data_IF_706550035099
#
_entry.id   IF_706550035099
#
_cell.length_a   1.000
_cell.length_b   1.000
_cell.length_c   1.000
_cell.angle_alpha   90.00
_cell.angle_beta   90.00
_cell.angle_gamma   90.00
#
_symmetry.space_group_name_H-M   'P 1'
#
loop_
_entity.id
_entity.type
_entity.pdbx_description
1 polymer ?
#
# COMPACT_ATOMS: atom_id res chain seq x y z
N UNK A 1 16.53 -12.74 -0.14
CA UNK A 1 15.51 -11.91 -0.84
C UNK A 1 16.30 -12.10 -2.07
N UNK A 2 14.96 -11.97 -3.12
CA UNK A 2 15.42 -11.93 -4.87
C UNK A 2 16.28 -10.57 -4.81
N UNK A 3 17.23 -10.73 -5.95
CA UNK A 3 17.64 -9.39 -6.52
C UNK A 3 17.05 -9.55 -7.87
N UNK A 4 17.51 -8.30 -8.10
CA UNK A 4 16.95 -8.09 -9.58
C UNK A 4 18.27 -6.34 -9.97
N UNK A 5 18.82 -7.00 -11.22
CA UNK A 5 19.62 -6.04 -11.64
C UNK A 5 19.11 -5.01 -12.82
N UNK A 6 19.77 -4.24 -12.44
CA UNK A 6 18.88 -2.58 -13.19
C UNK A 6 20.05 -2.26 -13.97
N UNK A 7 20.22 -2.04 -15.11
CA UNK A 7 21.67 -1.37 -15.47
C UNK A 7 20.98 0.02 -15.71
N UNK A 8 21.97 1.29 -15.54
CA UNK A 8 21.31 2.47 -15.12
C UNK A 8 23.22 3.63 -15.53
N UNK A 9 22.66 4.63 -16.10
CA UNK A 9 23.54 5.38 -16.65
C UNK A 9 23.51 6.60 -15.60
N UNK A 10 25.27 7.00 -14.79
CA UNK A 10 25.35 8.12 -14.58
C UNK A 10 24.90 9.27 -15.30
N UNK A 11 24.23 10.56 -14.48
CA UNK A 11 24.18 11.32 -15.19
C UNK A 11 24.68 12.61 -14.41
N UNK A 12 25.46 13.91 -14.84
CA UNK A 12 25.77 15.10 -13.92
C UNK A 12 25.12 16.20 -14.50
N UNK A 13 24.22 15.94 -15.56
CA UNK A 13 23.10 17.17 -15.46
C UNK A 13 21.81 17.00 -14.45
N UNK A 14 21.89 17.67 -13.36
CA UNK A 14 20.63 17.16 -12.59
C UNK A 14 19.89 18.77 -13.14
N UNK A 15 18.42 18.68 -12.83
CA UNK A 15 17.46 19.81 -12.90
C UNK A 15 16.25 19.78 -13.49
N UNK A 16 15.33 20.65 -13.99
CA UNK A 16 14.31 20.46 -13.99
C UNK A 16 13.53 19.93 -15.58
N UNK A 17 14.51 20.73 -16.54
CA UNK A 17 14.80 20.51 -17.78
C UNK A 17 15.27 19.73 -18.21
N UNK A 18 16.51 18.81 -17.92
CA UNK A 18 16.96 17.80 -17.83
C UNK A 18 15.92 16.42 -17.63
N UNK A 19 15.46 16.36 -16.52
CA UNK A 19 14.76 15.49 -15.79
C UNK A 19 13.92 15.77 -17.10
N UNK A 20 12.79 16.28 -17.34
CA UNK A 20 11.85 16.54 -18.46
C UNK A 20 12.00 16.06 -19.46
N UNK A 21 13.03 16.29 -20.33
CA UNK A 21 13.66 15.28 -20.92
C UNK A 21 13.90 14.11 -21.29
N UNK A 22 14.40 13.50 -19.60
CA UNK A 22 14.79 12.30 -19.72
C UNK A 22 13.53 11.61 -20.08
N UNK A 23 12.41 11.87 -19.09
CA UNK A 23 10.87 11.05 -18.85
C UNK A 23 10.06 11.34 -19.80
N UNK A 24 10.52 12.28 -21.23
CA UNK A 24 9.80 12.14 -22.49
C UNK A 24 10.57 11.15 -23.08
N UNK A 25 11.63 10.69 -22.99
CA UNK A 25 12.53 9.65 -23.84
C UNK A 25 12.40 8.07 -22.97
N UNK A 26 11.11 8.65 -22.36
CA UNK A 26 10.73 6.93 -21.14
C UNK A 26 11.99 6.89 -20.44
N UNK A 27 13.17 7.02 -20.11
CA UNK A 27 13.59 6.81 -18.84
C UNK A 27 13.20 7.82 -17.68
N UNK A 28 13.05 7.10 -16.75
CA UNK A 28 13.55 7.65 -14.98
C UNK A 28 14.10 8.49 -14.15
N UNK A 29 14.35 9.23 -14.13
CA UNK A 29 15.54 9.94 -13.24
C UNK A 29 15.70 9.36 -11.88
N UNK A 30 16.42 8.75 -11.67
CA UNK A 30 16.92 7.89 -10.32
C UNK A 30 18.03 8.50 -9.19
N UNK A 31 17.91 8.14 -7.95
CA UNK A 31 19.01 8.77 -7.09
C UNK A 31 19.61 7.31 -5.77
N UNK A 32 20.62 7.25 -6.22
CA UNK A 32 21.52 6.32 -5.29
C UNK A 32 21.97 6.87 -3.75
N UNK A 33 21.43 6.99 -2.87
CA UNK A 33 22.26 7.73 -1.64
C UNK A 33 22.20 6.60 -0.14
N UNK A 34 22.96 7.00 0.34
CA UNK A 34 23.42 6.34 1.68
C UNK A 34 24.56 5.72 1.50
N UNK A 35 25.63 5.92 0.54
CA UNK A 35 27.07 6.20 0.83
C UNK A 35 27.30 7.14 0.84
N UNK A 36 29.14 7.57 0.27
CA UNK A 36 29.74 8.86 0.42
C UNK A 36 28.83 9.82 -0.33
N UNK A 37 28.30 9.84 -1.36
CA UNK A 37 27.45 10.58 -1.66
C UNK A 37 26.26 10.31 -2.54
N UNK A 38 25.43 11.06 -2.86
CA UNK A 38 24.27 11.03 -3.75
C UNK A 38 25.05 10.73 -5.38
N UNK A 39 24.43 9.63 -5.90
CA UNK A 39 24.91 9.55 -7.49
C UNK A 39 23.00 9.56 -7.94
N UNK A 40 23.18 10.13 -8.87
CA UNK A 40 22.02 10.01 -9.78
C UNK A 40 22.42 9.81 -10.93
N UNK A 41 21.51 8.89 -11.37
CA UNK A 41 21.29 8.20 -12.80
C UNK A 41 19.81 8.05 -13.39
N UNK A 42 20.32 7.81 -14.75
CA UNK A 42 18.76 7.37 -15.29
C UNK A 42 18.48 5.67 -15.92
N UNK A 43 17.37 5.34 -15.60
CA UNK A 43 17.14 3.84 -16.43
C UNK A 43 15.91 3.82 -17.00
N UNK A 44 15.63 3.07 -18.02
CA UNK A 44 14.30 2.67 -18.49
C UNK A 44 13.62 2.52 -18.00
N UNK A 45 11.96 2.95 -18.24
CA UNK A 45 11.14 2.94 -17.11
C UNK A 45 10.60 1.40 -16.76
N UNK A 46 10.91 0.63 -18.20
CA UNK A 46 10.66 -0.96 -18.34
C UNK A 46 11.66 -1.68 -17.44
N UNK A 47 12.68 -1.48 -17.02
CA UNK A 47 13.33 -2.30 -15.71
C UNK A 47 12.74 -2.49 -14.48
N UNK A 48 11.98 -1.20 -14.09
CA UNK A 48 11.69 -0.75 -13.19
C UNK A 48 10.36 -1.84 -13.22
N UNK A 49 9.59 -1.93 -14.00
CA UNK A 49 8.30 -2.90 -13.71
C UNK A 49 8.25 -3.84 -13.12
N UNK A 50 9.02 -4.79 -12.60
CA UNK A 50 9.24 -5.94 -12.07
C UNK A 50 9.41 -5.44 -10.44
N UNK A 51 10.10 -4.58 -10.39
CA UNK A 51 10.41 -4.34 -9.05
C UNK A 51 9.00 -3.21 -8.25
N UNK A 52 8.40 -2.75 -9.01
CA UNK A 52 7.31 -2.11 -8.83
C UNK A 52 5.76 -2.29 -8.53
N UNK A 53 5.66 -2.82 -10.25
CA UNK A 53 3.74 -3.59 -10.25
C UNK A 53 4.16 -5.06 -8.91
N UNK A 54 5.24 -5.51 -8.47
CA UNK A 54 4.91 -7.13 -7.93
C UNK A 54 4.60 -6.49 -6.54
N UNK A 55 3.97 -7.66 -5.92
CA UNK A 55 3.57 -7.63 -4.88
C UNK A 55 5.07 -7.84 -3.66
N UNK A 56 5.97 -8.34 -4.16
CA UNK A 56 6.97 -9.19 -3.52
C UNK A 56 8.15 -8.24 -3.36
N UNK A 57 8.70 -8.14 -2.32
CA UNK A 57 10.09 -7.55 -1.68
C UNK A 57 11.39 -7.78 -2.52
N UNK A 58 12.16 -6.81 -3.11
CA UNK A 58 13.23 -6.93 -3.75
C UNK A 58 14.31 -6.39 -3.04
N UNK A 59 15.36 -6.69 -3.44
CA UNK A 59 17.08 -5.61 -3.12
C UNK A 59 17.26 -5.66 -4.73
N UNK A 60 17.84 -4.43 -4.95
CA UNK A 60 18.28 -4.20 -6.34
C UNK A 60 19.67 -3.70 -6.71
N UNK A 61 20.02 -4.56 -7.83
CA UNK A 61 21.48 -4.34 -8.11
C UNK A 61 21.54 -3.48 -9.05
N UNK A 62 21.66 -2.45 -8.66
CA UNK A 62 22.15 -1.31 -10.19
C UNK A 62 23.78 -1.36 -10.14
N UNK A 63 23.74 -1.40 -11.49
CA UNK A 63 24.86 -1.79 -12.69
C UNK A 63 25.45 -0.47 -13.38
N UNK A 64 26.88 0.53 -13.24
CA UNK A 64 26.79 1.21 -14.11
C UNK A 64 28.01 1.00 -14.94
N UNK A 65 27.68 0.45 -15.97
CA UNK A 65 28.50 -0.04 -17.44
C UNK A 65 29.00 -1.70 -16.44
N UNK A 66 30.23 -1.80 -16.68
CA UNK A 66 30.68 -3.75 -16.62
C UNK A 66 31.40 -3.23 -15.26
N UNK A 67 31.70 -2.30 -14.23
CA UNK A 67 32.75 -2.09 -13.54
C UNK A 67 32.58 -1.72 -12.31
N UNK A 68 31.26 -1.13 -12.35
CA UNK A 68 30.54 -0.66 -10.78
C UNK A 68 29.13 -1.21 -10.49
N UNK A 69 28.97 -1.95 -9.61
CA UNK A 69 27.55 -1.92 -9.04
C UNK A 69 27.52 -1.96 -7.62
N UNK A 70 26.23 -1.45 -7.09
CA UNK A 70 25.66 -1.53 -5.93
C UNK A 70 24.54 -1.78 -5.43
N UNK A 71 24.59 -2.53 -4.84
CA UNK A 71 23.31 -3.44 -3.59
C UNK A 71 22.88 -1.80 -3.16
N UNK A 72 21.14 -2.19 -3.24
CA UNK A 72 20.56 -1.22 -2.59
C UNK A 72 18.88 -1.39 -2.90
N UNK A 73 18.09 -0.80 -1.71
CA UNK A 73 16.71 -1.02 -1.61
C UNK A 73 16.12 0.30 -2.31
N UNK A 74 14.96 -0.26 -2.33
CA UNK A 74 13.54 0.79 -3.02
C UNK A 74 13.34 1.77 -1.72
N UNK A 75 13.82 2.80 -1.82
CA UNK A 75 13.02 3.74 -0.66
C UNK A 75 11.63 4.63 -0.70
N UNK A 76 11.60 4.98 -2.04
CA UNK A 76 10.59 5.73 -2.59
C UNK A 76 10.52 5.86 -3.89
N UNK A 77 9.12 6.05 -4.22
CA UNK A 77 8.52 6.12 -5.70
C UNK A 77 7.48 7.06 -5.94
N UNK A 78 7.53 7.99 -6.89
CA UNK A 78 6.86 8.87 -7.59
C UNK A 78 6.15 8.61 -8.61
N UNK A 79 4.84 8.63 -8.24
CA UNK A 79 4.15 8.53 -10.00
C UNK A 79 3.07 9.87 -10.18
N UNK A 80 3.03 9.90 -11.55
CA UNK A 80 2.54 11.13 -12.31
C UNK A 80 0.84 10.34 -11.61
N UNK A 81 -0.13 11.53 -10.78
CA UNK A 81 -1.24 11.63 -10.66
C UNK A 81 -2.37 11.29 -11.67
N UNK A 82 -2.36 11.45 -12.78
CA UNK A 82 -2.93 10.83 -14.23
C UNK A 82 -2.63 9.83 -14.75
N UNK A 83 -0.90 9.86 -15.24
CA UNK A 83 -0.52 8.74 -16.24
C UNK A 83 -0.39 7.30 -15.16
N UNK A 84 0.17 7.71 -13.86
CA UNK A 84 0.48 6.51 -13.07
C UNK A 84 1.81 6.49 -13.52
N UNK A 85 2.57 6.93 -14.81
CA UNK A 85 4.35 6.89 -14.84
C UNK A 85 5.02 7.40 -13.52
N UNK A 86 6.24 6.67 -13.85
CA UNK A 86 6.88 7.02 -12.88
C UNK A 86 7.78 7.65 -12.89
N UNK A 87 7.58 9.11 -11.91
CA UNK A 87 8.39 10.39 -12.12
C UNK A 87 9.69 10.28 -11.55
N UNK A 88 10.10 9.32 -10.40
CA UNK A 88 11.16 9.75 -9.56
C UNK A 88 10.79 8.31 -9.01
N UNK A 89 12.58 7.66 -8.95
CA UNK A 89 12.91 6.73 -7.82
C UNK A 89 14.25 7.37 -6.86
N UNK A 90 14.06 6.82 -5.43
CA UNK A 90 14.94 6.96 -4.50
C UNK A 90 15.28 5.14 -4.25
N UNK A 91 16.59 5.14 -4.33
CA UNK A 91 17.11 4.17 -3.76
C UNK A 91 17.81 4.17 -2.72
N UNK A 92 18.40 3.27 -1.70
CA UNK A 92 19.04 3.43 -0.48
C UNK A 92 19.99 2.27 -1.01
N UNK A 93 21.47 2.93 -0.89
CA UNK A 93 22.73 1.85 -0.60
C UNK A 93 22.30 1.23 0.31
N UNK A 94 22.63 -0.64 0.04
CA UNK A 94 22.59 -1.63 1.85
C UNK A 94 24.27 -1.63 1.71
N UNK A 95 24.39 -1.64 3.31
CA UNK A 95 25.42 -1.73 4.41
C UNK A 95 25.10 -3.52 4.76
N UNK A 96 26.27 -4.22 5.00
CA UNK A 96 26.49 -5.59 5.77
C UNK A 96 25.63 -4.95 7.16
N UNK A 97 26.42 -3.86 7.96
CA UNK A 97 26.25 -3.39 9.45
C UNK A 97 25.09 -2.46 9.48
N UNK A 98 24.51 -1.95 8.58
CA UNK A 98 23.56 -1.28 8.79
C UNK A 98 22.24 -1.45 8.77
N UNK A 99 21.10 -1.51 10.08
CA UNK A 99 20.09 -1.62 9.90
C UNK A 99 19.09 -0.68 8.73
N UNK A 100 18.58 -1.53 7.99
CA UNK A 100 17.72 -0.90 7.08
C UNK A 100 16.19 -0.79 7.31
N UNK A 101 15.73 0.09 6.90
CA UNK A 101 13.70 0.38 6.91
C UNK A 101 13.32 0.12 5.37
N UNK A 102 12.49 -0.72 5.32
CA UNK A 102 11.85 -1.25 4.48
C UNK A 102 10.69 -1.86 4.68
N UNK A 103 9.71 -1.62 3.30
CA UNK A 103 8.02 -2.09 3.47
C UNK A 103 7.91 -3.95 2.51
N UNK A 104 8.02 -4.79 3.90
CA UNK A 104 7.64 -5.97 3.51
C UNK A 104 6.17 -6.33 3.52
N UNK A 105 6.11 -7.19 2.00
CA UNK A 105 4.53 -7.34 1.69
C UNK A 105 3.90 -8.35 2.85
N UNK A 106 2.74 -8.13 3.02
CA UNK A 106 1.78 -9.33 3.95
C UNK A 106 1.40 -10.24 3.47
N UNK A 107 1.42 -11.37 3.33
CA UNK A 107 0.98 -12.45 2.93
C UNK A 107 -0.44 -13.37 3.60
N UNK A 108 -1.50 -13.08 3.53
CA UNK A 108 -2.37 -13.90 4.26
C UNK A 108 -2.64 -15.59 3.92
N UNK A 109 -2.44 -16.52 4.60
CA UNK A 109 -2.51 -17.33 4.72
C UNK A 109 -3.92 -18.38 5.05
N UNK A 110 -4.61 -19.38 3.84
CA UNK A 110 -5.72 -19.75 4.57
C UNK A 110 -7.27 -19.07 4.29
N UNK A 111 -8.17 -19.60 4.74
CA UNK A 111 -9.25 -19.01 4.37
C UNK A 111 -10.27 -18.80 5.82
N UNK A 112 -10.82 -17.33 6.79
CA UNK A 112 -11.18 -17.63 7.86
C UNK A 112 -12.65 -18.17 7.87
N UNK A 113 -12.61 -18.75 8.67
CA UNK A 113 -14.18 -18.99 9.52
C UNK A 113 -15.05 -18.06 9.53
N UNK A 114 -15.14 -16.87 9.96
CA UNK A 114 -15.89 -15.55 9.62
C UNK A 114 -16.03 -15.20 8.80
N UNK A 115 -15.27 -15.42 7.24
CA UNK A 115 -15.43 -15.34 6.06
C UNK A 115 -16.60 -16.28 5.58
N UNK A 116 -16.66 -17.64 5.89
CA UNK A 116 -17.61 -18.83 5.54
C UNK A 116 -18.99 -18.40 6.10
N UNK A 117 -19.04 -18.15 7.30
CA UNK A 117 -19.98 -17.43 8.44
C UNK A 117 -20.89 -16.28 7.85
N UNK A 118 -20.10 -15.76 6.42
CA UNK A 118 -20.75 -14.29 6.02
C UNK A 118 -20.29 -13.10 6.49
N UNK A 119 -19.07 -13.25 7.32
CA UNK A 119 -18.40 -11.70 6.89
C UNK A 119 -17.16 -11.90 5.89
N UNK A 120 -16.97 -10.39 6.21
CA UNK A 120 -16.11 -9.93 5.00
C UNK A 120 -14.63 -9.30 5.16
N UNK A 121 -13.51 -10.05 4.65
CA UNK A 121 -12.23 -9.78 5.20
C UNK A 121 -11.51 -8.69 4.49
N UNK A 122 -11.20 -7.68 5.86
CA UNK A 122 -10.43 -6.34 5.10
C UNK A 122 -8.96 -6.62 5.70
N UNK A 123 -8.44 -6.22 4.55
CA UNK A 123 -7.08 -5.67 4.75
C UNK A 123 -6.63 -4.26 5.17
N UNK A 124 -6.20 -4.26 6.05
CA UNK A 124 -5.94 -2.43 6.30
C UNK A 124 -4.22 -2.42 6.16
N UNK A 125 -3.41 -3.16 6.10
CA UNK A 125 -2.22 -3.17 6.12
C UNK A 125 -2.09 -3.86 4.67
N UNK A 126 -1.00 -3.72 3.22
CA UNK A 126 -0.92 -5.04 2.35
C UNK A 126 0.55 -4.94 2.84
N UNK A 127 1.27 -3.75 3.58
CA UNK A 127 2.62 -3.70 3.49
C UNK A 127 3.28 -3.59 4.89
N UNK A 128 3.99 -3.98 5.68
CA UNK A 128 4.54 -2.94 6.75
C UNK A 128 5.95 -2.66 6.56
N UNK A 129 6.46 -1.43 7.09
CA UNK A 129 7.46 -0.87 7.47
C UNK A 129 8.05 -1.88 8.63
N UNK A 130 9.37 -2.31 7.88
CA UNK A 130 10.32 -3.24 8.96
C UNK A 130 11.70 -2.67 9.14
N UNK A 131 12.16 -2.65 10.12
CA UNK A 131 13.60 -1.95 10.32
C UNK A 131 14.77 -3.59 10.87
N UNK A 132 15.43 -3.72 9.77
CA UNK A 132 16.74 -5.32 9.95
C UNK A 132 17.74 -4.73 9.54
N UNK A 133 18.52 -5.58 9.75
CA UNK A 133 20.03 -5.97 8.98
C UNK A 133 19.55 -6.14 7.79
N UNK A 134 20.48 -6.33 6.27
CA UNK A 134 20.12 -6.88 5.51
C UNK A 134 19.84 -8.42 4.97
N UNK A 135 20.21 -9.49 6.34
CA UNK A 135 20.77 -10.41 6.26
C UNK A 135 19.39 -11.16 6.68
N UNK A 136 18.61 -10.27 7.70
CA UNK A 136 17.77 -10.56 8.46
C UNK A 136 16.56 -10.10 7.89
N UNK A 137 16.06 -9.82 6.48
CA UNK A 137 15.02 -9.68 5.66
C UNK A 137 14.17 -10.45 5.37
N UNK A 138 12.77 -10.42 5.62
CA UNK A 138 12.31 -11.57 5.22
C UNK A 138 11.87 -11.18 3.83
N UNK A 139 11.17 -12.09 2.60
CA UNK A 139 11.01 -12.07 1.34
C UNK A 139 9.32 -11.54 1.77
N UNK A 140 8.52 -12.16 2.64
CA UNK A 140 7.11 -12.04 3.11
C UNK A 140 6.95 -12.18 4.46
N UNK A 141 5.84 -11.33 4.86
CA UNK A 141 5.44 -11.43 5.88
C UNK A 141 3.99 -12.39 6.16
N UNK A 142 3.76 -13.84 6.48
CA UNK A 142 3.21 -15.09 6.49
C UNK A 142 1.99 -14.94 7.68
N UNK A 143 0.40 -14.26 7.49
CA UNK A 143 -0.40 -14.61 8.60
C UNK A 143 -0.81 -15.45 8.31
N UNK A 144 -1.07 -16.74 9.04
CA UNK A 144 -2.70 -17.57 9.00
C UNK A 144 -3.60 -16.72 9.85
N UNK A 145 -4.53 -17.19 8.80
CA UNK A 145 -6.22 -16.09 8.83
C UNK A 145 -7.04 -17.55 9.38
N UNK A 146 -6.57 -19.16 9.41
CA UNK A 146 -7.64 -19.83 9.47
C UNK A 146 -8.74 -19.66 10.50
N UNK A 147 -8.01 -19.43 11.18
CA UNK A 147 -8.87 -19.62 12.44
C UNK A 147 -9.89 -18.23 13.05
N UNK A 148 -9.82 -17.15 12.03
CA UNK A 148 -10.36 -15.82 12.64
C UNK A 148 -11.82 -16.18 12.20
N UNK A 149 -12.36 -15.47 13.53
CA UNK A 149 -14.05 -15.21 13.42
C UNK A 149 -14.56 -14.05 12.65
N UNK A 150 -15.90 -13.97 13.04
CA UNK A 150 -16.05 -12.34 12.40
C UNK A 150 -16.42 -11.58 13.80
N UNK A 151 -15.50 -10.29 13.78
CA UNK A 151 -15.28 -9.39 14.78
C UNK A 151 -13.67 -9.37 15.25
N UNK A 152 -12.83 -10.53 14.61
CA UNK A 152 -11.71 -10.59 14.84
C UNK A 152 -10.43 -10.03 13.88
N UNK A 153 -9.44 -9.55 14.96
CA UNK A 153 -8.65 -9.12 14.28
C UNK A 153 -6.86 -9.04 14.55
N UNK A 154 -6.02 -8.95 13.64
CA UNK A 154 -5.19 -9.01 14.21
C UNK A 154 -3.79 -8.11 13.79
N UNK A 155 -2.95 -8.23 14.92
CA UNK A 155 -2.19 -7.10 15.26
C UNK A 155 -1.12 -7.38 14.87
N UNK A 156 0.14 -6.05 14.94
CA UNK A 156 1.46 -6.35 14.27
C UNK A 156 2.20 -7.03 15.60
N UNK A 157 1.80 -6.67 16.89
CA UNK A 157 1.69 -7.43 17.95
C UNK A 157 2.38 -9.09 18.22
N UNK A 158 1.10 -10.18 17.53
CA UNK A 158 1.19 -10.74 16.98
C UNK A 158 2.40 -11.73 16.21
N UNK A 159 2.74 -10.97 15.03
CA UNK A 159 3.89 -10.97 14.24
C UNK A 159 5.53 -10.27 14.96
N UNK A 160 5.59 -10.63 16.49
CA UNK A 160 6.95 -10.06 16.66
C UNK A 160 7.58 -11.22 16.20
N UNK A 161 9.23 -10.64 15.70
CA UNK A 161 9.99 -11.76 15.40
C UNK A 161 11.27 -10.51 16.38
N UNK A 162 12.26 -11.68 16.82
CA UNK A 162 13.68 -10.73 17.47
C UNK A 162 14.44 -10.35 16.61
N UNK A 163 14.40 -11.15 15.16
CA UNK A 163 15.34 -10.44 14.02
C UNK A 163 15.27 -9.03 13.35
N UNK A 164 13.62 -8.22 13.34
CA UNK A 164 13.28 -7.27 12.87
C UNK A 164 12.03 -6.48 13.90
N UNK A 165 12.48 -5.30 13.84
CA UNK A 165 11.24 -4.73 14.47
C UNK A 165 10.93 -3.32 13.73
N UNK A 166 9.22 -3.47 13.95
CA UNK A 166 8.20 -3.13 12.89
C UNK A 166 8.50 -1.32 13.83
N UNK A 167 8.06 -0.69 12.66
CA UNK A 167 8.27 0.60 12.98
C UNK A 167 6.83 1.17 12.76
N UNK A 168 5.41 0.81 12.87
CA UNK A 168 4.40 1.01 13.13
C UNK A 168 4.16 0.93 14.70
N UNK A 169 2.63 1.60 15.69
CA UNK A 169 2.77 1.51 16.67
C UNK A 169 1.86 0.16 16.54
N UNK A 170 2.01 -1.00 17.78
CA UNK A 170 1.64 -1.97 17.91
C UNK A 170 0.10 -2.40 17.80
N UNK A 171 -0.31 -1.17 18.68
CA UNK A 171 -1.68 -1.61 18.41
C UNK A 171 -2.27 -1.05 16.54
N UNK A 172 -1.47 -1.70 15.90
CA UNK A 172 -2.08 -1.33 14.37
C UNK A 172 -2.75 -2.81 14.17
N UNK A 173 -3.97 -2.83 12.93
CA UNK A 173 -4.62 -3.88 12.90
C UNK A 173 -4.16 -4.38 11.67
N UNK A 174 -3.88 -4.85 11.54
CA UNK A 174 -2.91 -5.62 9.78
C UNK A 174 -3.89 -6.24 9.08
N UNK A 175 -4.87 -7.29 9.83
CA UNK A 175 -6.33 -7.43 9.02
C UNK A 175 -7.53 -7.58 9.94
N UNK A 176 -8.98 -7.83 9.77
CA UNK A 176 -9.63 -8.08 10.40
C UNK A 176 -11.00 -9.01 9.38
N UNK A 177 -11.84 -9.36 10.51
CA UNK A 177 -12.86 -9.92 9.44
C UNK A 177 -14.08 -9.17 9.93
N UNK A 178 -14.92 -8.41 9.25
CA UNK A 178 -16.12 -7.76 9.50
C UNK A 178 -17.48 -8.43 9.25
N UNK A 179 -18.25 -7.74 10.06
CA UNK A 179 -19.90 -8.53 10.05
C UNK A 179 -20.06 -7.76 8.27
N UNK A 180 -20.94 -7.97 7.43
CA UNK A 180 -21.16 -7.90 6.15
C UNK A 180 -22.74 -7.18 6.37
N UNK A 181 -22.88 -6.05 5.94
CA UNK A 181 -24.42 -5.56 6.04
C UNK A 181 -25.45 -5.94 5.65
N UNK A 182 -25.17 -7.10 4.98
CA UNK A 182 -26.82 -8.05 4.74
C UNK A 182 -27.12 -8.87 5.74
N UNK A 183 -25.92 -9.47 6.37
CA UNK A 183 -26.31 -10.25 7.59
C UNK A 183 -26.79 -9.50 8.76
N UNK A 184 -26.89 -8.48 9.28
CA UNK A 184 -27.57 -7.10 9.85
C UNK A 184 -28.69 -7.34 9.55
N UNK A 185 -29.37 -7.62 8.57
CA UNK A 185 -30.85 -7.49 8.07
C UNK A 185 -31.62 -7.96 8.60
N UNK A 186 -30.95 -9.89 8.35
CA UNK A 186 -31.49 -11.05 8.62
C UNK A 186 -31.64 -11.17 10.15
N UNK A 187 -31.03 -10.46 10.96
CA UNK A 187 -31.39 -10.50 12.38
C UNK A 187 -32.13 -9.85 13.25
N UNK A 188 -33.18 -8.76 12.29
CA UNK A 188 -34.14 -8.04 12.85
C UNK A 188 -35.51 -8.62 12.37
N UNK A 189 -35.41 -9.37 11.45
CA UNK A 189 -36.88 -10.20 10.39
C UNK A 189 -37.11 -11.05 11.58
N UNK A 190 -36.20 -12.05 12.93
CA UNK A 190 -36.81 -13.48 13.38
C UNK A 190 -37.29 -13.04 14.96
N UNK A 191 -37.42 -11.77 15.21
CA UNK A 191 -37.68 -11.24 16.51
C UNK A 191 -38.97 -10.84 16.50
N UNK A 192 -39.84 -10.54 16.02
CA UNK A 192 -41.45 -10.06 16.04
C UNK A 192 -42.41 -10.17 15.01
N UNK A 193 -43.08 -11.01 15.87
CA UNK A 193 -44.06 -11.86 15.13
C UNK A 193 -45.28 -12.18 16.25
N UNK A 194 -46.25 -11.14 16.79
CA UNK A 194 -47.18 -11.90 17.48
C UNK A 194 -47.73 -10.57 18.02
N UNK A 195 -49.10 -10.21 17.88
CA UNK A 195 -50.15 -9.68 18.14
C UNK A 195 -50.43 -8.39 18.45
N UNK A 196 -51.41 -7.94 17.71
CA UNK A 196 -52.68 -6.94 18.22
C UNK A 196 -52.98 -5.83 16.86
N UNK A 197 -53.92 -6.43 16.68
CA UNK A 197 -55.32 -5.96 15.90
C UNK A 197 -55.73 -4.63 16.18
N UNK A 198 -56.22 -3.93 15.39
CA UNK A 198 -57.32 -2.68 15.55
C UNK A 198 -57.05 -1.03 15.44
N UNK A 199 -56.95 -0.74 14.54
CA UNK A 199 -58.15 0.55 13.90
C UNK A 199 -57.54 1.53 14.28
N UNK A 200 -58.12 1.93 12.79
CA UNK A 200 -58.46 3.46 12.06
C UNK A 200 -57.77 4.58 11.86
N UNK A 201 -58.42 5.21 10.70
CA UNK A 201 -58.14 5.89 9.40
C UNK A 201 -57.35 7.03 9.47
N UNK A 202 -57.34 8.13 8.97
CA UNK A 202 -57.35 9.64 8.41
C UNK A 202 -56.36 10.28 8.77
N UNK A 203 -55.65 10.91 7.43
CA UNK A 203 -54.73 11.78 7.65
C UNK A 203 -53.86 12.22 6.43
N UNK A 204 -53.81 12.82 5.37
CA UNK A 204 -53.35 13.26 4.20
C UNK A 204 -52.26 14.73 4.66
N UNK A 205 -51.40 14.42 4.31
CA UNK A 205 -50.61 15.80 3.71
C UNK A 205 -49.52 15.68 3.20
N UNK A 206 -49.53 15.91 1.54
CA UNK A 206 -47.82 15.90 1.12
C UNK A 206 -47.23 17.41 1.18
N UNK A 207 -46.32 17.11 1.66
CA UNK A 207 -45.29 19.02 1.54
C UNK A 207 -43.97 18.57 0.62
N UNK A 208 -44.42 19.19 -0.48
CA UNK A 208 -43.22 19.22 -1.73
C UNK A 208 -42.55 20.50 -1.06
N UNK A 209 -41.01 20.10 -0.85
CA UNK A 209 -40.25 21.69 -0.61
C UNK A 209 -39.72 21.51 -2.30
N UNK A 210 -39.53 22.43 -2.89
CA UNK A 210 -39.08 23.14 -4.65
C UNK A 210 -38.11 24.51 -3.69
N UNK A 211 -36.69 23.86 -4.20
CA UNK A 211 -36.07 25.00 -3.61
C UNK A 211 -35.49 25.56 -5.54
N UNK A 212 -36.19 26.85 -4.98
CA UNK A 212 -36.12 27.80 -6.11
C UNK A 212 -34.33 28.70 -5.93
N UNK A 213 -33.49 28.28 -6.93
CA UNK A 213 -32.73 28.99 -7.35
C UNK A 213 -32.90 30.76 -7.26
N UNK A 214 -32.06 31.36 -7.07
CA UNK A 214 -31.56 32.49 -7.05
C UNK A 214 -29.91 32.89 -8.07
N UNK A 215 -30.19 33.50 -9.00
CA UNK A 215 -29.19 34.05 -9.37
C UNK A 215 -28.92 35.79 -9.25
N UNK A 216 -27.99 35.89 -9.09
CA UNK A 216 -27.84 37.85 -9.25
C UNK A 216 -26.46 38.08 -9.51
N UNK A 217 -26.02 38.41 -10.58
CA UNK A 217 -24.91 38.98 -11.13
C UNK A 217 -25.03 40.49 -10.95
N UNK A 218 -23.26 41.05 -10.25
CA UNK A 218 -23.54 42.29 -10.71
C UNK A 218 -22.34 42.84 -10.76
N UNK A 219 -21.94 43.34 -12.21
CA UNK A 219 -21.15 44.25 -12.52
C UNK A 219 -19.97 44.94 -11.46
N UNK A 220 -18.68 45.36 -11.43
CA UNK A 220 -18.31 46.53 -11.49
C UNK A 220 -16.68 46.48 -10.79
#
# INVERSE_FOLDING_TARGET
>A
MKSITINGSKRESVGKSSSRLLRNAGQVPCVLYGGEGPIHFSAPELAFSKLVYTANAYTVVIAFGEKESYNAILQDIQFHPVSDKILHIDFYQLFEDKKISMDIPVKLNGNPIGVKLGGNLQRNKRKLRIKALPTNLPDNLEIDISELNIGDKVYITELFNENYEFLHPDNTVVCQVRRARAALVVETEEGEGEEGEEGTEEGSEAVSYTHLRAHETTDN
#
